data_IF_130264864791
#
_entry.id   IF_130264864791
#
_cell.length_a   1.000
_cell.length_b   1.000
_cell.length_c   1.000
_cell.angle_alpha   90.00
_cell.angle_beta   90.00
_cell.angle_gamma   90.00
#
_symmetry.space_group_name_H-M   'P 1'
#
loop_
_entity.id
_entity.type
_entity.pdbx_description
1 polymer ?
#
# COMPACT_ATOMS: atom_id res chain seq x y z
N UNK A 1 11.90 7.84 -71.16
CA UNK A 1 12.27 8.40 -69.98
C UNK A 1 11.28 9.25 -68.57
N UNK A 2 9.71 9.70 -69.58
CA UNK A 2 8.71 10.16 -68.91
C UNK A 2 8.28 8.88 -68.26
N UNK A 3 8.33 7.59 -68.34
CA UNK A 3 6.89 6.38 -68.08
C UNK A 3 7.80 6.05 -66.54
N UNK A 4 9.23 5.99 -66.62
CA UNK A 4 10.03 5.77 -65.01
C UNK A 4 9.85 6.77 -63.98
N UNK A 5 9.37 8.11 -64.43
CA UNK A 5 9.36 9.21 -63.54
C UNK A 5 8.28 8.94 -62.96
N UNK A 6 7.16 8.47 -63.74
CA UNK A 6 5.64 8.85 -63.55
C UNK A 6 5.28 7.08 -62.48
N UNK A 7 6.18 6.07 -63.02
CA UNK A 7 6.13 5.18 -62.28
C UNK A 7 6.89 4.75 -60.59
N UNK A 8 7.78 5.90 -60.37
CA UNK A 8 8.11 6.01 -59.32
C UNK A 8 7.90 7.01 -58.56
N UNK A 9 6.50 7.90 -58.74
CA UNK A 9 5.84 8.74 -58.35
C UNK A 9 4.74 8.29 -57.47
N UNK A 10 4.09 7.19 -58.32
CA UNK A 10 3.18 6.43 -58.35
C UNK A 10 3.55 5.09 -57.18
N UNK A 11 4.70 5.07 -57.18
CA UNK A 11 5.19 3.61 -56.28
C UNK A 11 5.41 4.34 -55.02
N UNK A 12 5.89 5.79 -54.73
CA UNK A 12 6.26 6.38 -53.73
C UNK A 12 4.87 6.56 -53.01
N UNK A 13 3.83 7.46 -54.33
CA UNK A 13 2.26 7.44 -53.50
C UNK A 13 1.65 6.13 -52.70
N UNK A 14 1.80 4.88 -53.30
CA UNK A 14 1.41 3.64 -52.66
C UNK A 14 2.09 3.44 -51.41
N UNK A 15 3.97 3.25 -51.23
CA UNK A 15 4.36 3.55 -50.17
C UNK A 15 3.71 4.20 -49.15
N UNK A 16 3.48 5.80 -49.93
CA UNK A 16 3.16 6.52 -48.94
C UNK A 16 2.06 6.58 -47.83
N UNK A 17 0.90 5.93 -48.92
CA UNK A 17 -0.65 5.77 -48.46
C UNK A 17 -0.78 3.98 -47.97
N UNK A 18 0.41 2.97 -48.09
CA UNK A 18 0.44 1.81 -47.23
C UNK A 18 1.14 2.66 -45.62
N UNK A 19 1.95 3.14 -45.81
CA UNK A 19 2.50 3.66 -44.52
C UNK A 19 1.68 4.58 -43.51
N UNK A 20 0.58 5.02 -44.44
CA UNK A 20 -0.55 5.76 -43.85
C UNK A 20 -1.80 4.69 -43.29
N UNK A 21 -1.82 3.57 -43.74
CA UNK A 21 -2.98 2.47 -43.71
C UNK A 21 -2.52 1.69 -42.51
N UNK A 22 -1.23 2.02 -42.28
CA UNK A 22 0.03 0.50 -41.20
C UNK A 22 -0.61 1.52 -39.83
N UNK A 23 -0.91 3.47 -39.78
CA UNK A 23 -0.77 3.69 -38.46
C UNK A 23 -3.02 3.36 -37.54
N UNK A 24 -3.46 2.86 -38.70
CA UNK A 24 -4.97 2.65 -38.74
C UNK A 24 -5.04 1.16 -38.27
N UNK A 25 -4.16 0.20 -38.10
CA UNK A 25 -4.56 -1.04 -37.77
C UNK A 25 -4.85 -0.88 -36.21
N UNK A 26 -6.08 -1.41 -36.06
CA UNK A 26 -6.75 -1.42 -34.69
C UNK A 26 -5.63 -2.14 -33.88
N UNK A 27 -4.78 -1.75 -32.75
CA UNK A 27 -4.21 -2.09 -31.86
C UNK A 27 -4.84 -3.21 -30.69
N UNK A 28 -4.88 -4.30 -30.64
CA UNK A 28 -5.48 -5.52 -29.73
C UNK A 28 -4.62 -6.02 -28.54
N UNK A 29 -4.82 -5.10 -27.91
CA UNK A 29 -4.02 -6.38 -26.52
C UNK A 29 -4.47 -7.48 -25.46
N UNK A 30 -4.42 -8.52 -25.34
CA UNK A 30 -4.71 -9.00 -24.32
C UNK A 30 -3.82 -9.82 -23.11
N UNK A 31 -4.13 -9.38 -22.16
CA UNK A 31 -3.17 -10.09 -20.78
C UNK A 31 -4.07 -9.84 -19.17
N UNK A 32 -3.05 -10.15 -18.38
CA UNK A 32 -3.07 -9.84 -16.74
C UNK A 32 -3.25 -8.34 -16.97
N UNK A 33 -4.17 -7.66 -16.16
CA UNK A 33 -4.08 -6.15 -16.29
C UNK A 33 -3.46 -5.88 -14.88
N UNK A 34 -2.48 -5.08 -14.67
CA UNK A 34 -2.11 -3.77 -13.78
C UNK A 34 -2.69 -3.11 -13.70
N UNK A 35 -3.61 -2.86 -12.94
CA UNK A 35 -4.45 -1.59 -13.12
C UNK A 35 -3.75 -0.30 -12.10
N UNK A 36 -4.05 1.03 -12.61
CA UNK A 36 -3.01 2.15 -12.41
C UNK A 36 -4.41 3.43 -11.78
N UNK A 37 -5.27 3.17 -12.03
CA UNK A 37 -6.38 4.29 -11.50
C UNK A 37 -7.45 3.71 -12.03
N UNK A 38 -8.41 4.83 -11.80
CA UNK A 38 -9.87 4.00 -12.52
C UNK A 38 -10.35 4.27 -13.63
N UNK A 39 -9.23 4.73 -14.68
CA UNK A 39 -9.54 4.70 -16.30
C UNK A 39 -8.30 4.12 -16.95
N UNK A 40 -6.74 3.89 -16.08
CA UNK A 40 -5.66 3.72 -16.90
C UNK A 40 -5.55 2.10 -16.35
N UNK A 41 -4.97 1.51 -17.28
CA UNK A 41 -4.46 0.06 -17.21
C UNK A 41 -3.42 -0.45 -18.13
N UNK A 42 -2.63 -1.54 -17.61
CA UNK A 42 -1.09 -1.77 -18.28
C UNK A 42 -1.13 -3.40 -18.60
N UNK A 43 -1.07 -4.16 -19.83
CA UNK A 43 -1.34 -4.96 -20.37
C UNK A 43 0.03 -5.33 -21.04
N UNK A 44 0.98 -6.10 -20.05
CA UNK A 44 2.76 -6.06 -20.43
C UNK A 44 3.27 -4.91 -20.44
N UNK A 45 3.86 -4.75 -21.71
CA UNK A 45 4.20 -3.51 -22.14
C UNK A 45 3.39 -2.46 -22.42
N UNK A 46 2.21 -2.69 -22.55
CA UNK A 46 1.33 -1.54 -22.83
C UNK A 46 0.33 -0.83 -22.21
N UNK A 47 0.95 0.63 -22.36
CA UNK A 47 -0.51 1.49 -21.18
C UNK A 47 -1.44 1.73 -21.96
N UNK A 48 -2.34 1.67 -21.40
CA UNK A 48 -4.01 1.96 -21.98
C UNK A 48 -4.49 2.94 -21.02
N UNK A 49 -5.09 4.04 -21.68
CA UNK A 49 -6.39 4.76 -21.14
C UNK A 49 -7.17 4.82 -21.82
N UNK A 50 -8.61 4.31 -20.83
CA UNK A 50 -9.45 4.03 -21.78
C UNK A 50 -10.23 5.40 -22.18
N UNK A 51 -10.61 5.06 -23.46
CA UNK A 51 -11.44 5.96 -23.79
C UNK A 51 -12.51 6.41 -23.72
N UNK A 52 -12.97 7.51 -23.91
CA UNK A 52 -14.70 8.08 -23.63
C UNK A 52 -14.55 8.69 -22.25
N UNK A 53 -14.03 8.11 -20.74
CA UNK A 53 -13.73 8.28 -20.17
C UNK A 53 -12.85 9.04 -19.12
N UNK A 54 -13.07 9.70 -17.82
CA UNK A 54 -12.21 10.23 -16.67
C UNK A 54 -12.45 9.70 -15.46
N UNK A 55 -11.51 9.33 -14.74
CA UNK A 55 -11.74 8.91 -13.39
C UNK A 55 -10.59 9.41 -12.63
N UNK A 56 -11.21 9.64 -11.23
CA UNK A 56 -10.11 10.11 -10.12
C UNK A 56 -8.54 9.88 -10.57
N UNK A 57 -8.05 10.39 -10.50
CA UNK A 57 -6.37 9.81 -10.16
C UNK A 57 -6.72 9.42 -9.06
N UNK A 58 -5.22 8.14 -8.78
CA UNK A 58 -5.28 7.21 -7.72
C UNK A 58 -5.45 7.91 -6.28
N UNK A 59 -4.53 9.07 -6.19
CA UNK A 59 -4.62 9.84 -4.68
C UNK A 59 -5.72 10.66 -4.46
N UNK A 60 -6.72 10.98 -5.51
CA UNK A 60 -7.30 11.78 -5.50
C UNK A 60 -8.70 11.69 -4.61
N UNK A 61 -8.82 12.78 -3.63
CA UNK A 61 -9.81 12.81 -2.62
C UNK A 61 -10.72 13.56 -3.25
N UNK A 62 -12.47 13.30 -3.07
CA UNK A 62 -13.34 13.95 -3.34
C UNK A 62 -13.71 14.12 -2.08
N UNK A 63 -14.90 15.31 -2.24
CA UNK A 63 -16.18 15.68 -1.24
C UNK A 63 -17.49 15.13 -1.39
N UNK A 64 -17.98 14.76 -0.81
CA UNK A 64 -19.67 14.58 -0.95
C UNK A 64 -20.27 14.30 0.64
N UNK A 65 -21.69 15.35 0.35
CA UNK A 65 -22.05 15.88 1.72
C UNK A 65 -21.16 16.41 2.85
N UNK A 66 -20.69 16.74 2.56
CA UNK A 66 -19.38 17.89 3.24
C UNK A 66 -18.23 16.82 3.68
N UNK A 67 -18.37 15.41 3.32
CA UNK A 67 -17.27 14.61 3.85
C UNK A 67 -16.22 14.56 2.68
N UNK A 68 -14.91 14.34 3.29
CA UNK A 68 -13.98 13.82 2.28
C UNK A 68 -13.92 12.30 2.62
N UNK A 69 -13.70 12.05 1.02
CA UNK A 69 -13.99 10.38 0.45
C UNK A 69 -12.71 9.87 -0.58
N UNK A 70 -12.13 8.71 -0.50
CA UNK A 70 -10.97 8.49 -1.33
C UNK A 70 -11.63 8.37 -2.54
N UNK A 71 -11.98 9.15 -3.56
CA UNK A 71 -12.49 8.56 -5.12
C UNK A 71 -11.48 8.19 -5.88
N UNK A 72 -10.54 8.36 -5.55
CA UNK A 72 -9.22 7.52 -6.45
C UNK A 72 -8.74 6.12 -6.25
N UNK A 73 -8.70 6.20 -5.01
CA UNK A 73 -8.70 4.56 -4.69
C UNK A 73 -10.32 3.90 -4.99
N UNK A 74 -11.27 4.33 -4.46
CA UNK A 74 -12.16 3.80 -4.65
C UNK A 74 -12.89 2.99 -6.33
N UNK A 75 -12.66 4.39 -7.15
CA UNK A 75 -12.76 3.98 -8.58
C UNK A 75 -11.79 3.05 -9.33
N UNK A 76 -10.77 2.85 -8.71
CA UNK A 76 -9.62 1.61 -8.86
C UNK A 76 -9.83 0.78 -8.41
N UNK A 77 -10.43 0.37 -7.16
CA UNK A 77 -11.37 -0.88 -6.81
C UNK A 77 -12.27 -1.28 -7.42
N UNK A 78 -13.14 -0.41 -7.74
CA UNK A 78 -14.35 -0.87 -8.62
C UNK A 78 -13.46 -1.11 -10.23
N UNK A 79 -12.73 -0.84 -10.67
CA UNK A 79 -12.30 -2.09 -11.80
C UNK A 79 -11.53 -2.82 -11.20
N UNK A 80 -10.78 -2.93 -10.22
CA UNK A 80 -10.62 -4.49 -9.77
C UNK A 80 -11.68 -5.18 -9.56
N UNK A 81 -12.84 -4.76 -8.85
CA UNK A 81 -13.53 -6.13 -8.70
C UNK A 81 -14.45 -6.20 -10.21
N UNK A 82 -14.82 -5.41 -11.05
CA UNK A 82 -15.05 -5.67 -12.66
C UNK A 82 -14.26 -6.08 -13.14
N UNK A 83 -13.05 -6.67 -13.44
CA UNK A 83 -12.00 -7.55 -13.63
C UNK A 83 -12.16 -8.63 -13.25
N UNK A 84 -11.89 -8.55 -11.62
CA UNK A 84 -12.34 -10.13 -11.16
C UNK A 84 -10.97 -11.24 -11.61
N UNK A 85 -9.68 -10.81 -11.86
CA UNK A 85 -8.69 -11.23 -12.29
C UNK A 85 -8.35 -12.26 -13.75
N UNK A 86 -9.88 -11.62 -14.32
CA UNK A 86 -9.87 -12.34 -15.70
C UNK A 86 -8.79 -11.71 -16.94
N UNK A 87 -9.00 -12.11 -18.05
CA UNK A 87 -8.13 -11.84 -19.12
C UNK A 87 -8.80 -10.74 -19.35
N UNK A 88 -8.00 -9.24 -19.51
CA UNK A 88 -8.69 -7.68 -20.31
C UNK A 88 -8.13 -7.82 -21.40
N UNK A 89 -8.72 -7.75 -22.54
CA UNK A 89 -8.34 -7.72 -24.24
C UNK A 89 -9.05 -6.07 -23.76
N UNK A 90 -7.92 -5.12 -24.51
CA UNK A 90 -8.19 -3.89 -24.84
C UNK A 90 -7.87 -3.44 -26.48
N UNK A 91 -8.68 -3.11 -27.38
CA UNK A 91 -8.61 -2.41 -28.89
C UNK A 91 -8.86 -0.89 -29.22
N UNK A 92 -7.42 -0.26 -29.66
CA UNK A 92 -7.42 0.85 -30.12
C UNK A 92 -6.44 1.26 -31.01
N UNK A 93 -6.96 2.76 -31.68
CA UNK A 93 -5.91 2.66 -32.82
C UNK A 93 -4.63 4.31 -32.58
N UNK A 94 -5.21 5.06 -31.87
CA UNK A 94 -5.06 6.25 -30.93
C UNK A 94 -4.36 6.64 -29.57
N UNK A 95 -3.66 7.21 -29.95
CA UNK A 95 -2.57 7.69 -28.36
C UNK A 95 -2.74 8.63 -28.02
N UNK A 96 -2.19 8.55 -26.56
CA UNK A 96 -2.82 9.91 -25.90
C UNK A 96 -1.37 10.89 -26.18
N UNK A 97 -1.22 12.10 -25.36
CA UNK A 97 0.29 12.72 -25.61
C UNK A 97 0.85 12.21 -24.68
N UNK A 98 1.13 11.22 -23.54
CA UNK A 98 2.05 10.54 -23.33
C UNK A 98 1.85 9.40 -23.36
N UNK A 99 1.60 9.09 -24.65
CA UNK A 99 2.14 7.61 -25.85
C UNK A 99 1.15 6.50 -24.92
N UNK A 100 0.10 6.43 -24.20
CA UNK A 100 -0.76 5.64 -24.02
C UNK A 100 -1.73 5.06 -24.75
N UNK A 101 -2.24 4.32 -24.93
CA UNK A 101 -3.25 3.82 -26.26
C UNK A 101 -4.49 3.73 -25.27
N UNK A 102 -5.62 4.92 -26.38
CA UNK A 102 -6.93 5.29 -26.37
C UNK A 102 -7.82 3.84 -26.55
N UNK A 103 -7.79 2.66 -25.46
CA UNK A 103 -8.63 1.83 -26.06
C UNK A 103 -10.08 1.55 -25.43
N UNK A 104 -10.61 0.82 -26.10
CA UNK A 104 -12.38 0.12 -25.15
C UNK A 104 -11.44 -1.54 -24.78
N UNK A 105 -12.32 -1.68 -23.84
CA UNK A 105 -11.54 -2.73 -22.82
C UNK A 105 -12.77 -3.32 -22.44
N UNK A 106 -12.41 -4.61 -22.07
CA UNK A 106 -13.08 -5.95 -21.90
C UNK A 106 -13.04 -6.86 -21.02
N UNK A 107 -13.86 -7.50 -19.96
CA UNK A 107 -12.87 -8.27 -18.85
C UNK A 107 -14.26 -9.21 -19.02
N UNK A 108 -13.87 -10.37 -19.51
CA UNK A 108 -15.14 -11.93 -19.59
C UNK A 108 -16.09 -11.37 -20.22
N UNK A 109 -16.30 -10.25 -21.50
CA UNK A 109 -17.55 -10.17 -22.14
C UNK A 109 -18.38 -8.38 -21.27
N UNK A 110 -17.94 -7.59 -20.23
CA UNK A 110 -18.52 -6.65 -19.37
C UNK A 110 -16.86 -5.74 -20.10
N UNK A 111 -17.91 -4.59 -20.80
CA UNK A 111 -17.31 -3.40 -20.64
C UNK A 111 -16.37 -2.41 -19.74
N UNK A 112 -15.56 -2.25 -19.57
CA UNK A 112 -15.00 -1.89 -18.57
C UNK A 112 -15.02 -0.41 -18.29
N UNK A 113 -14.80 0.56 -19.28
CA UNK A 113 -15.54 1.93 -19.80
C UNK A 113 -16.70 1.81 -19.77
N UNK A 114 -17.96 1.47 -20.14
CA UNK A 114 -19.17 1.79 -19.84
C UNK A 114 -19.60 1.27 -18.16
N UNK A 115 -18.65 0.18 -17.71
CA UNK A 115 -19.00 -0.07 -16.19
C UNK A 115 -18.70 0.68 -14.88
N UNK A 116 -17.24 1.56 -15.39
CA UNK A 116 -17.16 2.68 -14.59
C UNK A 116 -17.68 3.53 -14.33
N UNK A 117 -18.31 4.14 -15.58
CA UNK A 117 -19.60 5.17 -16.11
C UNK A 117 -20.57 4.78 -14.90
N UNK A 118 -21.10 3.56 -15.04
CA UNK A 118 -22.43 2.79 -14.67
C UNK A 118 -22.57 3.30 -13.07
N UNK A 119 -21.16 2.62 -12.28
CA UNK A 119 -21.06 2.76 -11.14
C UNK A 119 -20.97 3.99 -10.47
N UNK A 120 -20.95 5.17 -11.40
CA UNK A 120 -20.51 6.57 -11.21
C UNK A 120 -18.91 6.38 -10.72
N UNK A 121 -18.31 5.78 -11.21
CA UNK A 121 -16.83 6.16 -10.28
C UNK A 121 -16.03 7.25 -12.08
N UNK A 122 -16.35 7.03 -13.19
CA UNK A 122 -15.74 7.87 -14.14
C UNK A 122 -17.14 8.69 -14.48
N UNK A 123 -16.46 9.96 -15.05
CA UNK A 123 -17.22 10.82 -15.90
C UNK A 123 -17.27 10.71 -17.82
N UNK A 124 -18.09 10.58 -17.99
CA UNK A 124 -17.91 10.45 -19.75
C UNK A 124 -18.15 11.24 -20.69
N UNK A 125 -16.90 10.95 -21.77
CA UNK A 125 -17.09 12.45 -22.77
C UNK A 125 -16.82 11.59 -24.07
N UNK A 126 -18.15 12.28 -24.83
CA UNK A 126 -18.52 11.42 -25.88
C UNK A 126 -19.49 10.58 -26.10
N UNK A 127 -18.62 9.32 -25.60
CA UNK A 127 -19.17 7.78 -26.11
C UNK A 127 -20.27 7.06 -24.88
N UNK A 128 -20.05 8.07 -24.01
CA UNK A 128 -20.95 6.87 -22.40
C UNK A 128 -22.36 7.73 -22.28
N UNK A 129 -22.55 9.15 -22.72
CA UNK A 129 -23.18 10.29 -21.83
C UNK A 129 -24.36 9.63 -22.21
N UNK A 130 -24.69 8.58 -21.82
CA UNK A 130 -26.45 7.77 -21.76
C UNK A 130 -26.45 7.53 -21.00
N UNK A 131 -25.22 6.83 -20.66
CA UNK A 131 -24.52 6.00 -19.37
C UNK A 131 -24.54 6.64 -18.05
N UNK A 132 -23.93 7.94 -18.51
CA UNK A 132 -23.96 8.60 -17.37
C UNK A 132 -25.12 9.14 -16.65
N UNK A 133 -26.16 9.56 -17.70
CA UNK A 133 -27.33 10.28 -17.22
C UNK A 133 -28.24 9.40 -16.65
N UNK A 134 -28.10 7.76 -16.90
CA UNK A 134 -28.75 6.88 -16.05
C UNK A 134 -28.23 7.03 -14.70
N UNK A 135 -27.04 6.56 -14.33
CA UNK A 135 -26.17 6.26 -13.44
C UNK A 135 -26.60 7.57 -12.27
N UNK A 136 -27.36 8.42 -12.24
CA UNK A 136 -27.05 9.77 -11.74
C UNK A 136 -25.72 10.55 -11.60
N UNK A 137 -25.26 11.60 -10.47
CA UNK A 137 -24.04 12.29 -10.56
C UNK A 137 -22.87 11.91 -10.22
N UNK A 138 -22.34 11.62 -10.71
CA UNK A 138 -20.91 11.07 -10.58
C UNK A 138 -20.35 10.82 -9.01
N UNK A 139 -20.40 9.61 -8.46
CA UNK A 139 -19.29 9.68 -7.18
C UNK A 139 -18.31 9.95 -7.29
N UNK A 140 -17.76 10.82 -8.47
CA UNK A 140 -16.39 11.72 -8.32
C UNK A 140 -16.30 12.80 -8.42
N UNK A 141 -17.14 13.80 -8.43
CA UNK A 141 -17.13 15.13 -8.06
C UNK A 141 -16.75 15.94 -7.18
N UNK A 142 -15.74 15.78 -7.39
CA UNK A 142 -15.69 17.27 -5.92
C UNK A 142 -16.00 18.86 -6.81
N UNK A 143 -16.79 19.84 -6.24
CA UNK A 143 -16.80 21.07 -6.52
C UNK A 143 -15.80 21.77 -6.88
N UNK A 144 -14.94 21.57 -8.11
CA UNK A 144 -14.52 22.79 -8.55
C UNK A 144 -13.75 22.16 -10.13
N UNK A 145 -14.82 21.72 -11.02
CA UNK A 145 -14.11 22.01 -12.80
C UNK A 145 -13.98 23.63 -12.76
N UNK A 146 -12.50 23.67 -12.71
CA UNK A 146 -12.13 25.21 -13.25
C UNK A 146 -12.71 24.95 -14.84
N UNK A 147 -13.27 26.05 -14.89
CA UNK A 147 -13.90 26.33 -16.71
C UNK A 147 -12.92 26.20 -17.37
N UNK A 148 -13.37 25.20 -18.49
CA UNK A 148 -12.69 25.62 -19.66
C UNK A 148 -13.92 26.31 -20.74
N UNK A 149 -12.91 27.42 -20.85
CA UNK A 149 -14.13 28.41 -21.62
C UNK A 149 -14.78 27.68 -22.57
N UNK A 150 -16.09 27.90 -22.69
CA UNK A 150 -17.33 28.06 -23.52
C UNK A 150 -16.65 29.49 -23.73
N UNK A 151 -16.72 29.82 -24.34
CA UNK A 151 -17.34 31.91 -24.97
C UNK A 151 -18.76 31.14 -25.65
N UNK A 152 -20.24 31.48 -24.55
CA UNK A 152 -21.34 32.30 -24.78
C UNK A 152 -21.82 32.68 -24.07
N UNK A 153 -22.22 34.26 -24.10
CA UNK A 153 -22.60 34.96 -22.81
C UNK A 153 -23.60 34.54 -22.37
N UNK A 154 -24.30 34.54 -21.36
CA UNK A 154 -25.37 34.64 -20.64
C UNK A 154 -25.37 35.59 -19.11
N UNK A 155 -26.28 36.47 -18.79
CA UNK A 155 -25.76 37.45 -17.73
C UNK A 155 -26.62 37.13 -16.61
N UNK A 156 -25.89 36.93 -15.28
CA UNK A 156 -26.74 37.32 -14.00
C UNK A 156 -27.94 36.69 -13.57
N UNK A 157 -27.60 36.17 -12.52
CA UNK A 157 -28.34 36.47 -10.96
C UNK A 157 -28.17 36.08 -9.76
N UNK A 158 -27.57 36.85 -8.93
CA UNK A 158 -27.22 37.26 -7.56
C UNK A 158 -27.54 35.68 -6.42
N UNK A 159 -27.28 35.52 -5.25
CA UNK A 159 -27.58 35.39 -4.28
C UNK A 159 -29.23 35.38 -3.54
N UNK A 160 -29.86 34.32 -2.92
CA UNK A 160 -30.58 34.07 -2.16
C UNK A 160 -30.67 32.02 -1.76
N UNK A 161 -29.96 32.19 -0.79
CA UNK A 161 -29.99 31.08 -0.75
C UNK A 161 -29.71 30.57 1.23
N UNK A 162 -28.91 31.97 1.76
CA UNK A 162 -28.42 31.70 3.06
C UNK A 162 -29.18 32.42 3.99
N UNK A 163 -30.46 32.02 4.09
CA UNK A 163 -31.62 32.68 5.48
C UNK A 163 -33.16 31.33 5.02
N UNK A 164 -33.03 30.64 5.46
CA UNK A 164 -33.96 29.28 5.18
C UNK A 164 -33.75 28.43 6.49
N UNK A 165 -32.80 27.83 6.57
CA UNK A 165 -32.96 26.64 6.90
C UNK A 165 -31.91 26.58 8.66
N UNK A 166 -31.90 27.79 9.50
CA UNK A 166 -31.04 27.44 10.36
C UNK A 166 -31.86 27.29 12.02
N UNK A 167 -33.37 26.88 11.84
CA UNK A 167 -34.71 26.64 12.93
C UNK A 167 -35.21 25.38 12.93
N UNK A 168 -33.59 23.89 12.94
CA UNK A 168 -34.13 23.17 13.60
C UNK A 168 -32.99 22.19 14.64
N UNK A 169 -32.14 22.64 14.79
CA UNK A 169 -31.23 21.81 15.60
C UNK A 169 -30.82 22.51 16.84
N UNK A 170 -31.82 22.91 17.50
CA UNK A 170 -32.00 22.64 18.83
C UNK A 170 -32.80 21.99 20.04
N UNK A 171 -32.75 20.80 19.97
CA UNK A 171 -32.67 19.76 20.29
C UNK A 171 -32.44 18.54 20.61
N UNK A 172 -31.62 18.21 21.12
CA UNK A 172 -31.09 16.97 22.04
C UNK A 172 -29.65 16.99 22.45
N UNK A 173 -29.51 17.65 23.04
CA UNK A 173 -27.99 17.46 23.84
C UNK A 173 -27.93 16.51 25.06
N UNK A 174 -27.66 15.02 25.15
CA UNK A 174 -27.15 14.54 26.59
C UNK A 174 -26.07 13.57 26.36
N UNK A 175 -25.50 12.89 27.12
CA UNK A 175 -24.11 12.87 27.36
C UNK A 175 -22.76 11.94 27.10
N UNK A 176 -21.73 12.23 27.43
CA UNK A 176 -20.94 11.34 27.56
C UNK A 176 -21.08 9.73 28.71
N UNK A 177 -20.77 8.60 28.06
CA UNK A 177 -20.32 7.81 28.87
C UNK A 177 -20.05 6.13 28.64
N UNK A 178 -18.92 6.07 28.29
CA UNK A 178 -18.14 4.74 28.93
C UNK A 178 -18.76 3.40 27.95
N UNK A 179 -17.97 2.67 26.90
CA UNK A 179 -17.73 1.71 26.88
C UNK A 179 -16.54 1.22 26.42
N UNK A 180 -15.41 0.74 27.29
CA UNK A 180 -14.83 -0.31 26.81
C UNK A 180 -15.28 -1.24 26.71
N UNK A 181 -14.27 -2.70 26.19
CA UNK A 181 -14.30 -3.79 25.18
C UNK A 181 -15.51 -3.87 24.84
N UNK A 182 -15.25 -4.44 23.51
CA UNK A 182 -15.16 -5.95 22.93
C UNK A 182 -14.29 -5.73 21.13
N UNK A 183 -13.89 -6.54 21.26
CA UNK A 183 -12.40 -7.13 20.40
C UNK A 183 -13.60 -7.67 19.35
N UNK A 184 -13.81 -7.36 17.94
CA UNK A 184 -14.65 -7.78 17.18
C UNK A 184 -13.40 -8.50 17.04
N UNK A 185 -12.95 -9.76 16.55
CA UNK A 185 -12.94 -10.82 15.40
C UNK A 185 -13.31 -10.84 14.09
N UNK A 186 -12.57 -10.59 13.30
CA UNK A 186 -12.97 -10.59 12.03
C UNK A 186 -12.91 -12.04 11.43
N UNK A 187 -14.54 -12.31 11.25
CA UNK A 187 -14.96 -13.35 10.49
C UNK A 187 -15.53 -12.72 9.54
N UNK A 188 -14.54 -12.70 7.92
CA UNK A 188 -14.80 -12.98 6.53
C UNK A 188 -15.33 -14.65 6.47
N UNK A 189 -16.50 -14.87 6.75
CA UNK A 189 -17.17 -15.68 5.70
C UNK A 189 -17.35 -15.92 5.04
N UNK A 190 -16.32 -16.37 3.75
CA UNK A 190 -16.12 -16.87 2.65
C UNK A 190 -16.52 -17.86 2.88
N UNK A 191 -17.46 -19.24 2.45
CA UNK A 191 -17.38 -20.27 3.09
C UNK A 191 -16.70 -20.73 1.41
N UNK A 192 -15.18 -21.32 1.62
CA UNK A 192 -14.50 -22.04 0.63
C UNK A 192 -13.72 -21.13 0.72
N UNK A 193 -12.94 -20.32 1.55
CA UNK A 193 -11.69 -19.24 1.65
C UNK A 193 -10.64 -20.26 2.61
N UNK A 194 -9.41 -20.04 2.28
CA UNK A 194 -8.51 -20.28 3.53
C UNK A 194 -8.82 -19.23 4.51
N UNK A 195 -8.11 -19.77 5.51
CA UNK A 195 -8.14 -18.27 6.72
C UNK A 195 -7.12 -17.88 6.99
N UNK A 196 -7.27 -16.48 6.87
CA UNK A 196 -6.17 -15.64 7.14
C UNK A 196 -5.38 -16.11 8.64
N UNK A 197 -3.67 -16.48 7.92
CA UNK A 197 -2.64 -16.96 9.17
C UNK A 197 -1.50 -16.34 9.23
N UNK A 198 -0.83 -16.59 10.28
CA UNK A 198 0.34 -15.91 10.63
C UNK A 198 0.92 -16.91 11.39
N UNK A 199 2.29 -17.40 10.72
CA UNK A 199 3.04 -17.84 11.19
C UNK A 199 4.58 -17.73 11.55
N UNK A 200 4.42 -18.33 12.73
CA UNK A 200 5.29 -17.51 14.18
C UNK A 200 5.90 -18.57 14.46
N UNK A 201 7.26 -17.59 14.59
CA UNK A 201 8.38 -18.98 15.74
C UNK A 201 8.55 -18.65 16.95
N UNK A 202 7.06 -18.17 17.34
CA UNK A 202 7.31 -17.84 19.27
C UNK A 202 8.65 -16.57 19.59
N UNK A 203 9.46 -16.41 19.77
CA UNK A 203 10.19 -15.66 20.74
C UNK A 203 11.04 -15.02 19.72
N UNK A 204 11.42 -15.30 18.61
CA UNK A 204 11.99 -14.75 17.30
C UNK A 204 11.80 -13.29 17.24
N UNK A 205 12.66 -12.52 16.45
CA UNK A 205 12.31 -10.82 16.94
C UNK A 205 11.86 -10.30 15.63
N UNK A 206 11.99 -10.99 14.35
CA UNK A 206 10.94 -10.44 13.07
C UNK A 206 9.50 -10.72 13.59
N UNK A 207 9.08 -11.98 13.88
CA UNK A 207 7.59 -12.57 14.25
C UNK A 207 7.30 -11.24 15.56
N UNK A 208 7.65 -10.97 16.51
CA UNK A 208 7.75 -10.54 17.38
C UNK A 208 7.02 -9.21 16.77
N UNK A 209 7.66 -8.35 15.99
CA UNK A 209 7.89 -7.22 15.67
C UNK A 209 6.41 -6.87 15.25
N UNK A 210 5.71 -8.48 14.51
CA UNK A 210 4.62 -8.48 13.57
C UNK A 210 3.52 -8.49 14.86
N UNK A 211 3.82 -9.19 15.70
CA UNK A 211 2.94 -9.63 16.77
C UNK A 211 2.64 -8.05 17.63
N UNK A 212 3.62 -7.43 18.20
CA UNK A 212 3.39 -6.01 18.64
C UNK A 212 2.84 -5.05 18.07
N UNK A 213 3.28 -5.04 16.72
CA UNK A 213 2.34 -4.17 15.72
C UNK A 213 0.58 -4.37 15.39
N UNK A 214 0.78 -5.69 15.45
CA UNK A 214 -1.06 -6.13 15.48
C UNK A 214 -1.55 -5.71 16.66
N UNK A 215 -1.10 -6.01 17.65
CA UNK A 215 -1.64 -5.55 19.23
C UNK A 215 -2.28 -4.55 19.66
N UNK A 216 -0.94 -3.00 18.64
CA UNK A 216 -1.01 -2.01 19.06
C UNK A 216 -2.36 -0.79 17.86
N UNK A 217 -2.13 -2.29 16.31
CA UNK A 217 -3.68 -1.76 15.83
C UNK A 217 -4.89 -2.13 16.51
N UNK A 218 -4.52 -3.29 17.54
CA UNK A 218 -6.30 -3.89 18.35
C UNK A 218 -6.44 -5.05 16.97
N UNK A 219 -5.70 -5.62 16.22
CA UNK A 219 -6.14 -6.83 15.44
C UNK A 219 -5.61 -7.94 15.95
N UNK A 220 -6.49 -8.93 16.03
CA UNK A 220 -6.57 -10.75 16.08
C UNK A 220 -5.84 -11.52 14.86
N UNK A 221 -5.01 -12.09 14.53
CA UNK A 221 -4.40 -12.75 13.42
C UNK A 221 -4.31 -14.54 14.08
N UNK A 222 -5.09 -15.25 13.53
CA UNK A 222 -4.72 -17.06 14.04
C UNK A 222 -3.15 -16.90 13.71
N UNK A 223 -2.55 -17.30 15.07
CA UNK A 223 -1.25 -17.87 14.60
C UNK A 223 -1.01 -19.28 14.26
N UNK A 224 -0.46 -19.58 13.35
CA UNK A 224 0.11 -20.99 13.36
C UNK A 224 1.87 -21.16 13.89
N UNK A 225 1.83 -21.46 15.14
CA UNK A 225 3.11 -21.79 15.82
C UNK A 225 4.05 -22.69 14.64
N UNK A 226 5.33 -22.09 14.57
CA UNK A 226 6.43 -22.96 13.68
C UNK A 226 7.63 -23.07 15.13
N UNK A 227 7.83 -24.84 15.20
CA UNK A 227 8.99 -24.77 15.70
C UNK A 227 10.16 -24.42 15.55
N UNK A 228 11.24 -23.25 16.11
CA UNK A 228 12.35 -23.14 15.29
C UNK A 228 13.34 -24.12 16.16
N UNK A 229 13.25 -24.46 17.72
CA UNK A 229 14.40 -25.15 17.82
C UNK A 229 14.09 -26.49 16.81
N UNK A 230 13.08 -27.14 16.80
CA UNK A 230 13.28 -28.54 15.49
C UNK A 230 13.24 -28.33 14.08
N UNK A 231 13.77 -26.62 13.90
CA UNK A 231 14.24 -26.33 12.43
C UNK A 231 13.28 -26.49 11.61
N UNK A 232 11.58 -26.57 11.88
CA UNK A 232 10.33 -26.49 11.14
C UNK A 232 10.40 -25.27 10.40
N UNK A 233 10.92 -24.31 9.92
CA UNK A 233 10.86 -23.10 9.40
C UNK A 233 11.67 -23.24 8.21
N UNK A 234 12.66 -24.50 8.17
CA UNK A 234 12.96 -24.76 7.07
C UNK A 234 12.62 -25.77 6.02
N UNK A 235 11.11 -26.41 6.49
CA UNK A 235 10.97 -27.79 6.00
C UNK A 235 9.37 -26.76 5.42
N UNK A 236 8.46 -27.88 4.74
CA UNK A 236 8.17 -27.74 3.39
C UNK A 236 6.91 -26.47 3.83
N UNK A 237 6.21 -26.88 5.20
CA UNK A 237 5.22 -25.53 5.85
C UNK A 237 5.57 -24.08 5.82
N UNK A 238 6.84 -24.24 5.39
CA UNK A 238 7.38 -22.77 5.62
C UNK A 238 8.56 -22.34 4.14
N UNK A 239 8.67 -23.42 3.41
CA UNK A 239 9.77 -22.94 2.33
C UNK A 239 9.31 -22.96 1.52
N UNK A 240 7.50 -23.50 1.11
CA UNK A 240 6.68 -23.61 0.13
C UNK A 240 6.02 -22.19 -0.08
N UNK A 241 5.83 -21.70 0.98
CA UNK A 241 5.55 -20.12 1.21
C UNK A 241 6.65 -18.97 0.77
N UNK A 242 7.81 -19.00 1.63
CA UNK A 242 8.64 -18.31 1.83
C UNK A 242 9.79 -19.00 1.46
N UNK A 243 10.32 -18.61 -0.41
CA UNK A 243 12.16 -19.18 -0.11
C UNK A 243 13.11 -19.08 0.60
N UNK A 244 12.96 -17.95 1.03
CA UNK A 244 13.73 -17.46 2.07
C UNK A 244 14.10 -18.55 3.65
N UNK A 245 12.81 -19.39 3.98
CA UNK A 245 12.59 -20.05 4.85
C UNK A 245 13.00 -19.39 6.20
N UNK A 246 12.24 -18.17 5.74
CA UNK A 246 11.79 -17.55 7.08
C UNK A 246 10.81 -16.99 7.86
N UNK A 247 10.69 -16.46 9.02
CA UNK A 247 9.15 -16.66 9.87
C UNK A 247 9.71 -14.41 10.09
N UNK A 248 8.36 -13.70 9.47
CA UNK A 248 7.41 -14.39 10.04
C UNK A 248 6.67 -14.59 8.35
N UNK A 249 5.55 -15.39 8.20
CA UNK A 249 5.05 -15.13 6.98
C UNK A 249 3.27 -14.96 7.47
N UNK A 250 2.57 -14.20 6.40
CA UNK A 250 1.33 -14.07 6.12
C UNK A 250 0.82 -14.81 5.30
N UNK A 251 -0.17 -15.40 5.69
CA UNK A 251 -1.07 -16.27 4.73
C UNK A 251 -2.56 -15.56 4.27
N UNK A 252 -3.08 -15.14 3.27
CA UNK A 252 -4.19 -14.21 3.31
C UNK A 252 -5.44 -15.25 2.73
N UNK A 253 -6.75 -14.90 3.18
CA UNK A 253 -7.76 -16.26 2.93
C UNK A 253 -7.98 -16.40 1.53
N UNK A 254 -7.00 -15.92 0.26
CA UNK A 254 -7.01 -15.91 -0.82
C UNK A 254 -5.75 -17.27 -1.24
N UNK A 255 -4.80 -17.34 -0.21
CA UNK A 255 -3.86 -17.98 -0.24
C UNK A 255 -2.73 -17.67 -0.75
N UNK A 256 -2.72 -16.03 -0.96
CA UNK A 256 -1.84 -14.77 -1.23
C UNK A 256 -1.25 -14.85 -0.21
N UNK A 257 0.02 -15.06 -0.13
CA UNK A 257 1.69 -14.80 0.89
C UNK A 257 2.20 -13.69 0.75
N UNK A 258 2.32 -13.37 2.30
CA UNK A 258 2.99 -11.68 2.39
C UNK A 258 4.22 -12.17 3.44
N UNK A 259 5.58 -11.86 3.26
CA UNK A 259 6.68 -12.16 3.93
C UNK A 259 7.17 -11.09 4.07
N UNK A 260 8.36 -10.82 4.75
CA UNK A 260 8.84 -9.85 5.81
C UNK A 260 8.19 -8.88 6.40
N UNK A 261 8.66 -8.87 8.01
CA UNK A 261 8.01 -8.07 8.79
C UNK A 261 7.31 -6.73 8.64
N UNK A 262 7.86 -6.00 7.76
CA UNK A 262 7.87 -4.33 7.34
C UNK A 262 6.56 -4.52 6.88
N UNK A 263 6.82 -5.60 5.78
CA UNK A 263 5.46 -5.22 4.45
C UNK A 263 4.28 -6.30 5.01
N UNK A 264 3.93 -7.09 6.30
CA UNK A 264 2.97 -7.41 7.16
C UNK A 264 2.59 -6.35 7.32
N UNK A 265 3.42 -5.40 8.29
CA UNK A 265 2.95 -4.00 9.30
C UNK A 265 2.01 -3.26 7.99
N UNK A 266 2.83 -2.92 6.69
CA UNK A 266 2.38 -2.05 5.68
C UNK A 266 0.72 -2.87 5.29
N UNK A 267 0.98 -4.01 5.21
CA UNK A 267 -0.55 -4.62 4.67
C UNK A 267 -1.51 -3.94 5.70
N UNK A 268 -1.29 -4.35 6.91
CA UNK A 268 -2.42 -4.05 7.85
C UNK A 268 -2.58 -2.74 8.25
N UNK A 269 -1.54 -1.91 8.29
CA UNK A 269 -1.06 -0.30 8.19
C UNK A 269 -2.08 0.56 7.06
N UNK A 270 -2.05 -0.10 6.23
CA UNK A 270 -3.16 0.36 4.69
C UNK A 270 -4.87 -0.07 5.27
N UNK A 271 -5.07 -1.45 5.57
CA UNK A 271 -6.34 -1.94 5.44
C UNK A 271 -6.71 -1.00 7.28
N UNK A 272 -5.96 -0.50 8.24
CA UNK A 272 -6.24 -0.12 9.76
C UNK A 272 -5.34 0.59 9.92
N UNK A 273 -5.68 1.98 8.92
CA UNK A 273 -4.65 3.55 9.03
C UNK A 273 -4.53 4.22 10.70
N UNK A 274 -5.75 3.51 11.02
CA UNK A 274 -5.47 3.84 12.86
C UNK A 274 -4.95 2.92 13.74
N UNK A 275 -4.54 3.38 14.53
CA UNK A 275 -3.37 4.20 14.99
C UNK A 275 -2.36 4.19 13.82
N UNK A 276 -2.09 5.85 13.41
CA UNK A 276 -0.93 5.65 12.24
C UNK A 276 0.60 5.62 13.08
N UNK A 277 0.85 3.85 12.62
CA UNK A 277 2.34 3.66 13.24
C UNK A 277 2.82 3.60 11.62
N UNK A 278 3.03 4.26 10.03
CA UNK A 278 3.77 4.72 9.32
C UNK A 278 3.75 5.84 9.14
N UNK A 279 2.79 6.82 10.24
CA UNK A 279 3.07 7.87 9.90
C UNK A 279 2.44 8.90 9.38
N UNK A 280 1.63 9.88 8.78
CA UNK A 280 0.79 10.92 8.57
C UNK A 280 1.39 11.81 7.46
N UNK A 281 0.64 11.79 6.30
CA UNK A 281 1.03 12.33 4.85
C UNK A 281 2.13 12.06 4.53
N UNK A 282 2.82 13.11 3.55
CA UNK A 282 4.26 12.60 2.46
C UNK A 282 5.12 12.72 3.55
N UNK A 283 5.66 13.66 4.65
CA UNK A 283 6.28 14.23 5.20
C UNK A 283 6.63 12.87 6.64
N UNK A 284 5.59 13.09 7.37
CA UNK A 284 5.50 11.90 8.22
C UNK A 284 6.00 10.32 7.99
N UNK A 285 5.69 10.06 6.83
CA UNK A 285 5.74 8.62 6.46
C UNK A 285 6.54 8.41 6.11
N UNK A 286 7.46 9.40 4.94
CA UNK A 286 8.87 9.50 5.08
C UNK A 286 10.01 9.48 6.45
N UNK A 287 9.60 10.41 7.32
CA UNK A 287 10.12 10.31 8.67
C UNK A 287 10.36 8.77 9.28
N UNK A 288 9.12 8.39 9.32
CA UNK A 288 8.80 7.24 10.22
C UNK A 288 9.87 5.68 9.24
N UNK A 289 10.11 6.00 7.89
CA UNK A 289 10.05 4.99 6.88
C UNK A 289 11.98 5.55 7.35
N UNK A 290 12.26 6.33 7.33
CA UNK A 290 13.72 6.59 7.50
C UNK A 290 14.05 6.07 8.98
N UNK A 291 13.67 6.38 9.91
CA UNK A 291 13.95 5.98 11.29
C UNK A 291 13.49 4.40 11.14
N UNK A 292 12.63 3.66 10.78
CA UNK A 292 12.41 3.17 10.46
C UNK A 292 13.91 1.50 9.71
N UNK A 293 14.56 2.46 8.53
CA UNK A 293 15.74 1.63 8.29
C UNK A 293 16.59 1.55 9.24
N UNK A 294 16.84 2.80 9.86
CA UNK A 294 18.34 3.45 10.63
C UNK A 294 17.66 2.32 11.93
N UNK A 295 16.77 1.80 12.10
CA UNK A 295 16.36 0.93 13.76
C UNK A 295 16.63 -0.35 12.79
N UNK A 296 16.26 -0.98 11.69
CA UNK A 296 16.58 -2.14 11.16
C UNK A 296 17.87 -2.62 10.97
N UNK A 297 18.35 -1.43 10.42
CA UNK A 297 19.93 -2.01 9.19
C UNK A 297 21.19 -1.81 10.83
N UNK A 298 21.19 -0.63 11.13
CA UNK A 298 21.95 -0.05 12.08
C UNK A 298 21.77 -0.62 13.71
N UNK A 299 20.55 -1.45 14.01
CA UNK A 299 20.86 -1.82 15.11
C UNK A 299 20.21 -2.92 15.72
N UNK A 300 18.70 -3.11 15.19
CA UNK A 300 18.23 -5.07 14.77
C UNK A 300 19.72 -5.62 14.20
N UNK A 301 19.92 -4.95 12.96
CA UNK A 301 20.81 -6.18 12.15
C UNK A 301 22.06 -6.09 12.41
N UNK A 302 22.30 -5.32 13.14
CA UNK A 302 23.95 -4.99 13.78
C UNK A 302 24.07 -6.32 15.22
N UNK A 303 22.83 -6.43 15.73
CA UNK A 303 22.39 -7.00 17.08
C UNK A 303 21.94 -8.67 16.64
N UNK A 304 21.43 -8.69 15.56
CA UNK A 304 21.01 -10.00 14.86
C UNK A 304 22.27 -10.59 14.22
N UNK A 305 23.46 -10.07 13.63
CA UNK A 305 24.83 -10.26 13.28
C UNK A 305 25.56 -11.45 14.08
N UNK A 306 25.41 -9.80 15.42
CA UNK A 306 26.31 -10.46 16.32
C UNK A 306 25.80 -11.86 17.03
N UNK A 307 24.88 -11.94 17.45
CA UNK A 307 23.82 -13.01 18.13
C UNK A 307 23.94 -14.07 16.96
N UNK A 308 23.72 -14.48 16.01
CA UNK A 308 24.02 -15.40 14.40
C UNK A 308 25.29 -15.95 14.25
N UNK A 309 26.53 -15.30 14.44
CA UNK A 309 27.86 -15.57 14.23
C UNK A 309 28.54 -15.95 15.72
N UNK A 310 28.13 -15.09 17.05
CA UNK A 310 28.93 -15.65 18.16
C UNK A 310 27.85 -16.43 18.83
N UNK A 311 27.01 -16.48 18.93
CA UNK A 311 26.00 -17.29 19.89
C UNK A 311 26.37 -18.47 19.12
N UNK A 312 26.34 -19.97 20.47
CA UNK A 312 26.44 -21.48 20.50
C UNK A 312 25.35 -21.99 19.96
N UNK A 313 24.16 -21.42 20.05
CA UNK A 313 22.80 -22.28 19.74
C UNK A 313 22.90 -21.60 18.14
N UNK A 314 23.74 -21.01 17.37
CA UNK A 314 23.82 -20.62 16.31
C UNK A 314 24.00 -21.54 15.67
N UNK A 315 25.24 -22.63 15.80
CA UNK A 315 26.03 -23.32 15.18
C UNK A 315 25.57 -24.04 14.12
N UNK A 316 24.31 -24.81 13.87
CA UNK A 316 23.54 -25.63 13.24
C UNK A 316 23.03 -24.33 12.37
N UNK A 317 22.87 -23.17 12.61
CA UNK A 317 22.06 -22.03 11.98
C UNK A 317 22.64 -20.95 10.98
N UNK A 318 23.72 -20.32 11.60
CA UNK A 318 24.70 -19.70 10.86
C UNK A 318 25.68 -20.57 10.62
N UNK A 319 25.63 -20.97 8.88
CA UNK A 319 26.59 -22.14 8.38
C UNK A 319 27.76 -20.88 7.28
N UNK A 320 28.79 -20.70 7.44
CA UNK A 320 29.87 -20.65 8.70
C UNK A 320 29.04 -19.90 9.43
N UNK A 321 29.58 -20.07 10.92
CA UNK A 321 29.59 -18.91 11.97
C UNK A 321 30.73 -17.96 11.55
N UNK A 322 30.91 -16.64 11.56
CA UNK A 322 31.93 -16.05 11.20
C UNK A 322 31.94 -15.21 12.65
N UNK A 323 32.71 -15.41 13.59
CA UNK A 323 33.06 -14.74 15.24
C UNK A 323 33.57 -13.55 15.10
N UNK A 324 34.52 -12.86 13.91
CA UNK A 324 35.21 -11.80 13.90
C UNK A 324 33.92 -10.96 12.99
N UNK A 325 32.97 -11.44 11.92
CA UNK A 325 32.08 -10.58 11.61
C UNK A 325 30.92 -10.27 12.82
N UNK A 326 30.50 -11.47 13.37
CA UNK A 326 29.38 -10.77 14.78
C UNK A 326 30.28 -9.58 15.87
N UNK A 327 31.77 -9.83 16.09
CA UNK A 327 32.80 -9.09 16.94
C UNK A 327 32.22 -7.74 16.38
N UNK A 328 32.22 -7.91 15.13
CA UNK A 328 32.79 -6.43 14.76
C UNK A 328 31.09 -5.49 14.25
N UNK A 329 30.30 -6.44 14.73
CA UNK A 329 29.12 -5.48 14.79
C UNK A 329 28.31 -5.60 15.92
N UNK A 330 29.39 -5.62 17.53
CA UNK A 330 28.96 -4.94 18.59
C UNK A 330 29.13 -3.86 18.79
N UNK A 331 30.35 -2.94 18.14
CA UNK A 331 30.51 -1.51 18.26
C UNK A 331 29.52 -0.68 17.67
N UNK A 332 29.00 -1.34 16.41
CA UNK A 332 28.02 -0.30 15.50
C UNK A 332 26.86 -0.17 15.88
N UNK A 333 26.04 -1.48 16.52
CA UNK A 333 25.76 -1.25 17.33
C UNK A 333 25.53 -0.42 18.38
N UNK A 334 26.25 -0.55 18.99
CA UNK A 334 26.66 0.67 20.26
C UNK A 334 26.73 2.43 20.04
N UNK A 335 27.25 2.77 18.70
CA UNK A 335 27.70 3.80 18.20
C UNK A 335 26.26 4.39 17.83
N UNK A 336 25.36 3.34 16.94
CA UNK A 336 23.81 3.80 16.72
C UNK A 336 23.28 4.30 18.00
N UNK A 337 23.37 3.34 19.01
CA UNK A 337 22.57 3.88 20.23
C UNK A 337 23.07 5.23 20.44
N UNK A 338 24.50 5.42 20.82
CA UNK A 338 24.61 6.94 20.87
C UNK A 338 23.82 8.04 20.22
N UNK A 339 23.69 7.52 18.71
CA UNK A 339 22.94 8.27 17.97
C UNK A 339 21.60 8.62 18.15
N UNK A 340 21.17 7.56 18.64
CA UNK A 340 19.55 7.50 19.00
C UNK A 340 19.35 8.14 20.48
N UNK A 341 20.23 8.05 21.58
CA UNK A 341 20.66 8.87 22.65
C UNK A 341 20.25 10.46 22.37
N UNK A 342 21.12 10.72 21.37
CA UNK A 342 21.03 12.36 21.00
C UNK A 342 20.04 12.57 20.49
N UNK A 343 19.08 12.08 19.73
CA UNK A 343 18.19 12.40 18.98
C UNK A 343 16.73 12.15 20.18
N UNK A 344 16.67 11.03 21.18
CA UNK A 344 15.98 11.31 22.12
C UNK A 344 15.85 12.16 23.00
N UNK A 345 16.64 12.75 23.31
CA UNK A 345 16.88 13.74 24.06
C UNK A 345 15.99 15.17 23.23
N UNK A 346 15.65 15.08 22.32
CA UNK A 346 14.80 16.22 21.90
C UNK A 346 13.66 15.61 21.21
N UNK A 347 13.14 14.46 21.84
CA UNK A 347 11.98 13.66 20.98
C UNK A 347 11.70 12.62 21.63
N UNK A 348 10.11 12.45 21.96
CA UNK A 348 9.47 11.29 22.90
C UNK A 348 9.99 10.10 22.37
N UNK A 349 9.78 10.19 21.12
CA UNK A 349 9.83 8.28 20.20
C UNK A 349 10.50 9.14 19.21
N UNK A 350 11.08 7.18 18.56
CA UNK A 350 12.38 7.26 17.33
C UNK A 350 12.04 8.08 16.58
N UNK A 351 10.73 8.49 15.67
CA UNK A 351 10.35 8.86 14.42
C UNK A 351 9.75 10.54 14.78
N UNK A 352 10.28 11.10 15.83
CA UNK A 352 9.54 12.40 16.94
C UNK A 352 8.18 11.97 18.07
N UNK A 353 7.10 12.63 17.97
CA UNK A 353 6.39 12.68 19.47
C UNK A 353 5.11 11.53 18.88
N UNK A 354 5.10 10.81 17.88
CA UNK A 354 4.37 9.62 18.06
C UNK A 354 4.90 8.50 18.09
N UNK A 355 4.67 7.46 18.40
CA UNK A 355 4.88 5.67 18.38
C UNK A 355 4.74 5.38 17.47
N UNK A 356 5.77 4.81 16.86
CA UNK A 356 5.56 4.24 15.09
C UNK A 356 6.43 2.81 15.06
N UNK A 357 6.32 2.14 14.21
CA UNK A 357 6.89 1.07 13.84
C UNK A 357 8.65 0.55 13.88
N UNK A 358 9.25 2.12 14.29
CA UNK A 358 10.30 2.22 13.89
C UNK A 358 10.52 2.25 16.07
N UNK A 359 9.96 2.42 16.69
CA UNK A 359 9.82 2.25 18.06
C UNK A 359 9.66 0.95 18.15
N UNK A 360 8.66 -0.43 17.70
CA UNK A 360 8.81 -1.72 17.86
C UNK A 360 10.13 -2.11 17.50
N UNK A 361 10.41 -1.69 16.10
CA UNK A 361 12.08 -2.47 16.01
C UNK A 361 12.76 -2.08 17.15
N UNK A 362 12.84 -0.79 17.19
CA UNK A 362 13.76 -0.58 18.61
C UNK A 362 14.00 -1.31 19.78
N UNK A 363 12.52 -1.51 20.16
CA UNK A 363 12.49 -2.28 21.32
C UNK A 363 12.61 -3.14 21.22
N UNK A 364 12.41 -4.28 20.05
CA UNK A 364 13.14 -5.22 20.05
C UNK A 364 14.48 -5.73 19.88
N UNK A 365 15.10 -4.75 19.03
CA UNK A 365 16.07 -4.83 19.19
C UNK A 365 17.23 -5.05 20.42
N UNK A 366 16.86 -4.00 21.11
CA UNK A 366 17.33 -3.64 22.64
C UNK A 366 16.66 -4.51 23.55
N UNK A 367 15.82 -5.71 23.57
CA UNK A 367 15.26 -6.71 24.05
C UNK A 367 16.38 -8.05 23.78
N UNK A 368 16.64 -7.89 22.34
CA UNK A 368 17.59 -9.03 21.76
C UNK A 368 19.14 -8.69 21.75
N UNK A 369 19.16 -7.01 22.37
CA UNK A 369 20.70 -7.58 23.09
C UNK A 369 21.14 -8.29 24.09
N UNK A 370 20.37 -8.80 24.82
CA UNK A 370 20.13 -9.70 26.04
C UNK A 370 21.01 -11.17 25.51
N UNK A 371 19.99 -12.12 24.72
CA UNK A 371 20.79 -13.28 24.35
C UNK A 371 22.35 -12.40 23.43
N UNK A 372 21.93 -11.61 22.56
CA UNK A 372 23.17 -11.46 21.83
C UNK A 372 24.56 -10.99 22.60
N UNK A 373 24.56 -10.93 23.49
CA UNK A 373 25.31 -10.51 24.83
C UNK A 373 25.93 -9.35 24.74
N UNK A 374 25.23 -8.19 24.29
CA UNK A 374 25.39 -6.64 24.17
C UNK A 374 24.81 -6.14 25.47
N UNK A 375 25.17 -5.24 26.00
CA UNK A 375 24.97 -4.03 27.19
C UNK A 375 24.82 -2.76 26.77
N UNK A 376 23.49 -2.15 26.85
CA UNK A 376 23.03 -1.07 26.66
C UNK A 376 23.99 -0.16 27.74
N UNK A 377 25.28 0.81 27.31
CA UNK A 377 25.49 1.55 27.92
C UNK A 377 25.10 2.55 28.95
N UNK A 378 25.02 2.52 30.12
CA UNK A 378 24.61 3.29 31.06
C UNK A 378 24.56 4.53 31.30
N UNK A 379 25.18 5.85 29.98
CA UNK A 379 25.54 7.00 29.56
C UNK A 379 24.32 7.40 28.41
N UNK A 380 23.72 6.15 27.89
CA UNK A 380 22.44 6.30 26.72
C UNK A 380 21.27 6.34 28.13
N UNK A 381 21.22 7.22 28.42
CA UNK A 381 19.69 7.53 29.21
C UNK A 381 18.87 7.79 29.12
N UNK A 382 18.71 8.19 27.61
CA UNK A 382 17.82 9.04 26.80
C UNK A 382 16.93 7.80 25.96
N UNK A 383 17.84 6.53 25.96
CA UNK A 383 17.20 5.28 25.13
C UNK A 383 16.49 4.18 26.23
N UNK A 384 17.39 4.67 27.55
CA UNK A 384 16.68 3.61 28.87
C UNK A 384 15.58 4.31 29.03
N UNK A 385 15.10 5.30 29.32
CA UNK A 385 14.16 5.98 29.51
C UNK A 385 13.09 5.75 28.08
N UNK A 386 13.26 6.03 27.29
CA UNK A 386 12.73 5.60 25.77
C UNK A 386 12.33 3.97 25.91
N UNK A 387 13.05 3.21 26.14
CA UNK A 387 12.94 1.63 26.08
C UNK A 387 12.27 1.46 27.37
N UNK A 388 12.51 1.83 28.89
CA UNK A 388 11.43 1.71 29.83
C UNK A 388 9.67 1.96 29.33
N UNK A 389 9.65 3.19 28.62
CA UNK A 389 8.40 3.66 28.17
C UNK A 389 7.66 2.79 27.17
N UNK A 390 8.96 2.70 26.41
CA UNK A 390 7.52 1.51 24.76
C UNK A 390 7.58 0.23 25.74
N UNK A 391 8.52 -0.45 26.82
CA UNK A 391 8.43 -1.75 27.14
C UNK A 391 6.78 -1.95 28.39
N UNK A 392 6.63 -0.53 28.73
CA UNK A 392 5.76 -0.63 29.62
C UNK A 392 4.19 -0.94 28.92
N UNK A 393 4.04 -0.47 27.72
CA UNK A 393 2.30 -0.65 26.88
C UNK A 393 2.01 -2.10 26.69
N UNK A 394 0.86 -2.03 27.38
CA UNK A 394 0.61 -3.71 26.51
C UNK A 394 0.95 -4.46 25.39
N UNK A 395 1.24 -4.10 24.72
CA UNK A 395 1.78 -4.77 23.21
C UNK A 395 2.90 -5.06 23.40
N UNK A 396 3.72 -4.90 24.37
CA UNK A 396 5.46 -5.09 24.15
C UNK A 396 5.52 -6.37 24.62
N UNK A 397 4.10 -7.05 25.30
CA UNK A 397 3.85 -8.09 26.02
C UNK A 397 3.91 -8.98 24.68
N UNK A 398 2.82 -8.66 23.71
CA UNK A 398 2.86 -9.52 22.53
C UNK A 398 3.28 -11.03 22.19
#
# INVERSE_FOLDING_TARGET
>A
MLDYGLAIIILGLLILLAARLDRVETRQTQGAAMINDGDSITLGAERIRMRGIDAPEYTQTCRRNGADYACGTLARQSLVRLIAGRPVTCSGWQRDRYGRLLGDCKAGGTDLNRAQVEAGWAVAFGDFESEEATAGPPRSVSGRVRSISRRTGATAITARWWSENMARWRRSATPCGRFFASGKAYRLGRKGGIEMKLFDGGRAPNPRRVRVFLAEKGIAVPLVPVDMGALEHKGQTVSSRNPLRRLPVLELDDGTVITESVAICRYFEELHPEPALFGRGALGKAQVEMWQRRMEFNLLGCVAQAFRHIHPAMKEWEIPQIPEWGEANKPKALEFLKILNGELAKREFAAGDGYSIADITGLIAIDFMKPARIKVPEECTNVLRWHQAISSRPSAAA
#
